data_IF_991557935223
#
_entry.id   IF_991557935223
#
_cell.length_a   1.000
_cell.length_b   1.000
_cell.length_c   1.000
_cell.angle_alpha   90.00
_cell.angle_beta   90.00
_cell.angle_gamma   90.00
#
_symmetry.space_group_name_H-M   'P 1'
#
loop_
_entity.id
_entity.type
_entity.pdbx_description
1 polymer ?
#
# COMPACT_ATOMS: atom_id res chain seq x y z
N UNK A 1 11.54 -26.26 -12.10
CA UNK A 1 12.77 -24.88 -12.87
C UNK A 1 11.71 -23.70 -12.25
N UNK A 2 11.27 -23.19 -11.47
CA UNK A 2 10.85 -21.27 -11.66
C UNK A 2 11.73 -20.86 -11.62
N UNK A 3 12.46 -20.07 -12.40
CA UNK A 3 13.57 -19.47 -12.18
C UNK A 3 12.72 -17.95 -12.24
N UNK A 4 12.41 -17.16 -11.04
CA UNK A 4 11.83 -16.30 -10.72
C UNK A 4 12.66 -15.24 -11.63
N UNK A 5 12.21 -14.83 -12.80
CA UNK A 5 13.02 -13.25 -13.00
C UNK A 5 12.43 -12.02 -12.48
N UNK A 6 12.53 -12.03 -11.50
CA UNK A 6 12.14 -11.24 -11.12
C UNK A 6 13.26 -10.53 -10.40
N UNK A 7 13.45 -8.92 -11.20
CA UNK A 7 14.58 -8.12 -11.25
C UNK A 7 15.22 -7.97 -9.77
N UNK A 8 16.11 -8.61 -8.90
CA UNK A 8 16.75 -8.61 -7.78
C UNK A 8 16.57 -7.05 -7.68
N UNK A 9 16.00 -6.45 -6.37
CA UNK A 9 16.29 -4.94 -5.77
C UNK A 9 15.19 -4.04 -6.40
N UNK A 10 13.99 -4.87 -6.75
CA UNK A 10 12.80 -3.39 -6.95
C UNK A 10 11.74 -3.45 -6.42
N UNK A 11 11.46 -4.80 -6.09
CA UNK A 11 10.26 -5.09 -4.84
C UNK A 11 10.76 -4.72 -3.47
N UNK A 12 12.01 -5.30 -3.36
CA UNK A 12 12.67 -4.49 -2.10
C UNK A 12 12.17 -3.36 -1.60
N UNK A 13 12.01 -2.71 -2.31
CA UNK A 13 11.82 -0.86 -1.74
C UNK A 13 10.30 -0.97 -1.01
N UNK A 14 9.51 -1.96 -1.50
CA UNK A 14 7.99 -1.81 -0.44
C UNK A 14 8.51 -2.59 1.12
N UNK A 15 9.60 -3.42 0.97
CA UNK A 15 10.30 -3.82 2.24
C UNK A 15 10.84 -3.37 3.25
N UNK A 16 9.80 -3.14 4.26
CA UNK A 16 10.86 -2.28 5.03
C UNK A 16 12.01 -2.53 5.17
N UNK A 17 12.60 -3.35 4.66
CA UNK A 17 14.15 -3.66 5.36
C UNK A 17 15.14 -2.56 4.18
N UNK A 18 14.23 -2.04 3.68
CA UNK A 18 14.92 -1.00 2.02
C UNK A 18 14.06 0.43 2.37
N UNK A 19 12.80 0.57 2.87
CA UNK A 19 12.36 1.84 2.47
C UNK A 19 11.43 2.02 3.84
N UNK A 20 11.39 2.66 4.45
CA UNK A 20 9.86 3.17 5.34
C UNK A 20 8.65 3.81 4.27
N UNK A 21 8.63 3.90 3.84
CA UNK A 21 7.44 3.80 2.93
C UNK A 21 6.40 2.98 3.04
N UNK A 22 6.44 1.99 3.69
CA UNK A 22 4.93 1.22 3.45
C UNK A 22 4.38 1.98 5.60
N UNK A 23 5.31 2.56 6.26
CA UNK A 23 5.42 3.10 7.36
C UNK A 23 4.54 4.27 7.51
N UNK A 24 4.39 4.89 6.42
CA UNK A 24 3.39 6.07 6.14
C UNK A 24 2.14 5.97 5.75
N UNK A 25 1.47 4.67 5.69
CA UNK A 25 0.09 3.70 6.02
C UNK A 25 -0.26 4.27 7.46
N UNK A 26 0.86 4.28 8.26
CA UNK A 26 0.41 4.16 9.70
C UNK A 26 0.34 5.01 10.11
N UNK A 27 -1.05 4.64 11.06
CA UNK A 27 -1.91 6.09 11.73
C UNK A 27 -2.47 7.33 10.64
N UNK A 28 -2.92 6.40 9.12
CA UNK A 28 -3.34 7.46 8.04
C UNK A 28 -4.96 6.22 8.84
N UNK A 29 -5.96 7.22 8.61
CA UNK A 29 -7.67 6.88 8.73
C UNK A 29 -8.09 6.56 7.35
N UNK A 30 -8.55 5.87 6.80
CA UNK A 30 -9.51 5.72 5.32
C UNK A 30 -10.65 6.85 5.49
N UNK A 31 -11.31 7.71 5.43
CA UNK A 31 -12.51 9.05 5.42
C UNK A 31 -13.53 8.60 4.41
N UNK A 32 -13.27 7.30 3.85
CA UNK A 32 -14.71 6.38 2.92
C UNK A 32 -14.04 6.19 1.55
N UNK A 33 -14.86 5.63 0.59
CA UNK A 33 -13.74 5.10 -0.65
C UNK A 33 -13.75 6.24 -1.29
N UNK A 34 -14.26 7.42 -1.47
CA UNK A 34 -13.62 8.54 -1.63
C UNK A 34 -12.54 9.46 -1.20
N UNK A 35 -11.77 8.76 -0.54
CA UNK A 35 -10.89 9.61 0.07
C UNK A 35 -9.52 9.33 -1.07
N UNK A 36 -9.01 10.82 -1.26
CA UNK A 36 -8.50 10.91 -2.37
C UNK A 36 -6.77 11.14 -1.47
N UNK A 37 -6.63 10.99 -0.49
CA UNK A 37 -5.30 11.41 0.33
C UNK A 37 -4.71 9.59 -0.27
N UNK A 38 -5.60 8.85 -0.20
CA UNK A 38 -5.15 7.56 -0.30
C UNK A 38 -4.56 7.12 -1.75
N UNK A 39 -3.94 8.22 -2.80
CA UNK A 39 -3.85 7.74 -3.96
C UNK A 39 -1.93 8.18 -4.18
N UNK A 40 -1.08 7.98 -4.85
CA UNK A 40 -0.10 8.62 -5.15
C UNK A 40 -0.08 10.11 -5.38
N UNK A 41 0.83 11.01 -4.77
CA UNK A 41 1.26 12.24 -5.06
C UNK A 41 0.95 12.37 -6.22
N UNK A 42 1.52 11.86 -7.51
CA UNK A 42 1.24 12.28 -8.90
C UNK A 42 -0.28 12.29 -9.31
N UNK A 43 -0.90 11.09 -8.55
CA UNK A 43 -2.29 11.31 -8.59
C UNK A 43 -3.16 12.43 -7.58
N UNK A 44 -2.49 12.96 -6.92
CA UNK A 44 -2.90 13.90 -6.29
C UNK A 44 -3.43 13.76 -4.56
N UNK A 45 -2.84 12.53 -4.39
CA UNK A 45 -2.66 11.86 -2.69
C UNK A 45 -1.19 11.96 -2.08
N UNK A 46 -1.37 11.70 -0.94
CA UNK A 46 0.54 11.51 0.05
C UNK A 46 0.82 10.85 -0.35
N UNK A 47 0.75 9.59 -0.99
CA UNK A 47 2.08 8.55 -1.11
C UNK A 47 2.40 8.64 -2.37
N UNK A 48 4.35 8.66 -1.60
CA UNK A 48 5.29 8.48 -2.81
C UNK A 48 5.31 7.62 -3.77
N UNK A 49 5.49 8.32 -5.01
CA UNK A 49 5.26 7.25 -6.02
C UNK A 49 7.37 6.71 -6.13
N UNK A 50 7.31 5.36 -6.20
CA UNK A 50 8.31 5.22 -6.62
C UNK A 50 9.14 3.73 -8.11
N UNK A 51 9.53 4.52 -9.01
CA UNK A 51 9.70 3.30 -10.72
C UNK A 51 10.57 2.18 -10.32
N UNK A 52 10.42 1.43 -11.06
CA UNK A 52 11.39 -0.15 -11.11
C UNK A 52 10.52 -0.91 -10.70
N UNK A 53 9.63 -1.33 -10.03
CA UNK A 53 9.06 -2.28 -8.93
C UNK A 53 8.46 -3.06 -10.01
N UNK A 54 8.19 -4.49 -9.95
CA UNK A 54 7.40 -5.24 -10.57
C UNK A 54 6.07 -4.57 -10.06
N UNK A 55 5.37 -4.74 -8.54
CA UNK A 55 4.69 -3.81 -7.84
C UNK A 55 4.36 -2.47 -7.94
N UNK A 56 3.47 -2.01 -8.18
CA UNK A 56 3.29 -0.60 -8.52
C UNK A 56 3.01 -0.11 -7.31
N UNK A 57 3.89 1.61 -6.82
CA UNK A 57 3.23 1.99 -5.52
C UNK A 57 1.36 2.52 -5.43
N UNK A 58 1.32 2.85 -6.86
CA UNK A 58 -0.61 2.77 -6.59
C UNK A 58 -1.11 1.09 -7.08
N UNK A 59 -0.89 0.75 -6.95
CA UNK A 59 -1.56 -0.72 -6.67
C UNK A 59 -1.46 -0.95 -5.33
N UNK A 60 -0.27 -0.98 -4.41
CA UNK A 60 -0.19 -0.64 -2.87
C UNK A 60 -1.27 -0.37 -2.41
N UNK A 61 -1.14 1.03 -2.42
CA UNK A 61 -1.95 2.33 -1.83
C UNK A 61 -3.78 2.16 -2.02
N UNK A 62 -3.84 1.48 -3.53
CA UNK A 62 -5.40 0.82 -3.35
C UNK A 62 -5.78 -0.70 -2.86
N UNK A 63 -4.23 -1.71 -2.56
CA UNK A 63 -4.62 -2.70 -2.14
C UNK A 63 -4.81 -2.51 -0.28
N UNK A 64 -4.26 -1.43 0.24
CA UNK A 64 -4.40 -0.86 1.88
C UNK A 64 -5.91 -0.13 1.78
N UNK A 65 -6.21 0.86 1.03
CA UNK A 65 -7.39 1.32 0.81
C UNK A 65 -8.44 0.24 0.74
N UNK A 66 -8.42 -0.33 0.05
CA UNK A 66 -9.33 -1.46 -0.13
C UNK A 66 -9.82 -2.99 1.40
N UNK A 67 -8.55 -2.87 1.86
CA UNK A 67 -8.08 -3.68 2.88
C UNK A 67 -8.47 -2.97 3.96
N UNK A 68 -8.54 -1.90 4.32
CA UNK A 68 -9.05 -0.98 5.46
C UNK A 68 -10.30 -0.82 5.36
N UNK A 69 -11.08 -0.36 4.25
CA UNK A 69 -12.56 -0.17 4.04
C UNK A 69 -13.25 -1.62 3.82
N UNK A 70 -12.64 -2.66 3.84
CA UNK A 70 -12.99 -3.95 4.26
C UNK A 70 -12.99 -4.28 5.83
N UNK A 71 -11.91 -4.09 6.27
CA UNK A 71 -11.72 -4.10 7.78
C UNK A 71 -12.64 -3.51 8.65
N UNK A 72 -12.95 -1.82 8.06
CA UNK A 72 -14.14 -1.50 8.73
C UNK A 72 -15.82 -1.69 8.90
N UNK A 73 -15.72 -2.57 7.95
CA UNK A 73 -16.97 -3.23 7.06
C UNK A 73 -17.08 -4.40 7.80
N UNK A 74 -16.05 -5.34 8.62
CA UNK A 74 -15.84 -6.65 9.29
C UNK A 74 -16.92 -6.21 10.52
N UNK A 75 -17.27 -7.04 10.73
CA UNK A 75 -18.25 -6.88 12.72
C UNK A 75 -16.71 -6.87 13.20
N UNK A 76 -16.87 -6.13 14.40
CA UNK A 76 -15.89 -6.11 15.54
C UNK A 76 -15.77 -7.73 16.13
N UNK A 77 -15.66 -8.61 15.70
CA UNK A 77 -15.53 -9.92 16.13
C UNK A 77 -13.99 -10.33 16.56
N UNK A 78 -13.12 -9.76 17.84
CA UNK A 78 -12.88 -9.52 18.34
C UNK A 78 -13.28 -10.10 20.03
N UNK A 79 -13.67 -11.54 20.32
CA UNK A 79 -13.71 -11.54 21.64
C UNK A 79 -12.37 -11.04 22.57
N UNK A 80 -12.25 -10.03 23.60
CA UNK A 80 -11.26 -9.76 24.47
C UNK A 80 -11.34 -10.80 25.61
#
# INVERSE_FOLDING_TARGET
>A
MTEHHETPGLGDKIERRLSDWITHFSGKTISGENDTHWAVKKDGGDFDQFTGATITPRAVVNAVKRAGLYAESLPAQLPI
#
